data_IF_328098791760
#
_entry.id   IF_328098791760
#
_cell.length_a   1.000
_cell.length_b   1.000
_cell.length_c   1.000
_cell.angle_alpha   90.00
_cell.angle_beta   90.00
_cell.angle_gamma   90.00
#
_symmetry.space_group_name_H-M   'P 1'
#
loop_
_entity.id
_entity.type
_entity.pdbx_description
1 polymer ?
#
# COMPACT_ATOMS: atom_id res chain seq x y z
N UNK A 1 4.20 -3.95 -26.02
CA UNK A 1 4.01 -5.06 -25.33
C UNK A 1 2.90 -4.47 -24.00
N UNK A 2 1.59 -5.89 -23.87
CA UNK A 2 0.63 -5.83 -23.41
C UNK A 2 1.09 -4.62 -21.73
N UNK A 3 0.52 -3.93 -21.47
CA UNK A 3 0.48 -3.55 -20.13
C UNK A 3 0.38 -4.66 -19.06
N UNK A 4 1.25 -4.29 -18.14
CA UNK A 4 0.62 -5.73 -16.68
C UNK A 4 -0.25 -5.75 -15.85
N UNK A 5 -0.81 -6.35 -15.29
CA UNK A 5 -1.92 -6.72 -14.51
C UNK A 5 -1.79 -6.45 -13.19
N UNK A 6 -2.24 -5.47 -12.42
CA UNK A 6 -2.19 -5.28 -10.85
C UNK A 6 -3.06 -6.08 -10.22
N UNK A 7 -3.48 -7.11 -9.79
CA UNK A 7 -4.66 -7.53 -8.18
C UNK A 7 -4.34 -6.38 -7.33
N UNK A 8 -5.44 -5.70 -6.80
CA UNK A 8 -5.29 -4.79 -5.95
C UNK A 8 -6.56 -4.83 -4.82
N UNK A 9 -6.57 -4.26 -3.65
CA UNK A 9 -7.39 -3.67 -2.93
C UNK A 9 -7.06 -2.43 -2.17
N UNK A 10 -8.42 -1.53 -2.75
CA UNK A 10 -8.47 0.04 -2.54
C UNK A 10 -7.68 0.32 -1.18
N UNK A 11 -8.35 -0.18 -0.23
CA UNK A 11 -7.49 -0.23 1.29
C UNK A 11 -6.63 -0.44 1.88
N UNK A 12 -6.29 -1.45 0.69
CA UNK A 12 -5.17 -2.35 1.76
C UNK A 12 -3.79 -1.96 1.64
N UNK A 13 -2.99 -1.01 2.76
CA UNK A 13 -1.72 -0.57 2.26
C UNK A 13 -1.16 -0.77 1.51
N UNK A 14 -0.13 -2.23 1.89
CA UNK A 14 0.27 -2.88 0.99
C UNK A 14 -0.46 -2.68 -1.04
N UNK A 15 -1.19 -2.95 -1.25
CA UNK A 15 -1.99 -2.54 -2.29
C UNK A 15 -1.92 -0.82 -2.91
N UNK A 16 -2.00 0.22 -1.68
CA UNK A 16 -1.91 1.08 -2.15
C UNK A 16 -0.07 1.97 -2.50
N UNK A 17 0.83 1.17 -1.81
CA UNK A 17 2.11 1.18 -1.92
C UNK A 17 2.55 1.11 -3.79
N UNK A 18 2.00 -0.15 -3.90
CA UNK A 18 2.33 -0.90 -4.97
C UNK A 18 1.70 -0.04 -6.22
N UNK A 19 0.50 0.39 -6.12
CA UNK A 19 -0.42 1.62 -6.81
C UNK A 19 0.32 2.74 -6.77
N UNK A 20 1.08 3.75 -5.93
CA UNK A 20 1.78 4.67 -5.72
C UNK A 20 3.04 4.56 -6.66
N UNK A 21 3.88 3.80 -6.35
CA UNK A 21 5.32 3.26 -7.10
C UNK A 21 4.75 2.81 -8.86
N UNK A 22 4.03 2.55 -9.21
CA UNK A 22 3.24 2.18 -10.41
C UNK A 22 3.23 3.65 -11.18
N UNK A 23 2.30 4.21 -10.57
CA UNK A 23 1.78 5.78 -11.08
C UNK A 23 2.75 6.76 -10.86
N UNK A 24 3.50 6.67 -9.86
CA UNK A 24 4.76 7.18 -9.47
C UNK A 24 6.24 7.50 -10.78
N UNK A 25 6.38 6.18 -11.40
CA UNK A 25 7.10 5.42 -12.62
C UNK A 25 6.28 5.85 -13.50
N UNK A 26 4.99 6.30 -14.36
CA UNK A 26 4.59 6.52 -14.91
C UNK A 26 4.08 5.18 -15.77
N UNK A 27 4.27 3.92 -14.57
CA UNK A 27 3.51 2.68 -15.59
C UNK A 27 2.29 2.56 -15.73
N UNK A 28 2.00 2.03 -17.38
CA UNK A 28 0.69 1.94 -17.49
C UNK A 28 0.32 0.46 -17.03
N UNK A 29 -0.89 0.38 -16.28
CA UNK A 29 -1.03 -1.20 -16.26
C UNK A 29 -2.92 -1.09 -15.93
N UNK A 30 -3.28 -2.68 -15.92
CA UNK A 30 -4.58 -3.11 -16.03
C UNK A 30 -4.70 -2.97 -14.35
N UNK A 31 -5.59 -2.28 -13.82
CA UNK A 31 -6.06 -2.56 -12.30
C UNK A 31 -7.44 -3.26 -12.38
N UNK A 32 -7.04 -4.55 -11.73
CA UNK A 32 -7.98 -5.19 -10.88
C UNK A 32 -8.22 -5.40 -9.61
N UNK A 33 -9.20 -4.68 -9.20
CA UNK A 33 -10.05 -4.23 -7.74
C UNK A 33 -10.31 -5.86 -7.28
N UNK A 34 -9.88 -6.76 -6.36
CA UNK A 34 -10.62 -7.75 -6.01
C UNK A 34 -11.64 -7.56 -4.49
N UNK A 35 -11.80 -8.84 -3.89
CA UNK A 35 -12.47 -9.57 -2.86
C UNK A 35 -11.90 -9.86 -2.46
N UNK A 36 -10.54 -10.11 -1.08
CA UNK A 36 -10.37 -11.03 -0.79
C UNK A 36 -11.13 -12.31 -0.22
N UNK A 37 -12.51 -11.98 -0.03
CA UNK A 37 -13.31 -13.55 0.53
C UNK A 37 -13.97 -14.10 -0.22
N UNK A 38 -13.64 -13.61 -1.75
CA UNK A 38 -14.22 -14.27 -3.29
C UNK A 38 -12.48 -13.91 -4.05
N UNK A 39 -11.56 -14.19 -3.95
CA UNK A 39 -10.78 -14.54 -4.92
C UNK A 39 -10.26 -15.05 -6.26
N UNK A 40 -10.25 -14.10 -7.39
CA UNK A 40 -10.40 -15.05 -8.71
C UNK A 40 -9.31 -16.05 -8.55
N UNK A 41 -9.91 -17.08 -9.18
CA UNK A 41 -8.89 -18.15 -9.71
C UNK A 41 -8.00 -18.05 -10.61
N UNK A 42 -8.27 -16.91 -11.63
CA UNK A 42 -6.86 -16.59 -12.17
C UNK A 42 -5.46 -16.06 -11.11
N UNK A 43 -6.26 -15.33 -10.35
CA UNK A 43 -4.50 -14.73 -9.39
C UNK A 43 -4.37 -16.15 -8.28
N UNK A 44 -5.29 -17.08 -7.93
CA UNK A 44 -4.86 -17.88 -7.50
C UNK A 44 -3.72 -18.86 -7.96
N UNK A 45 -4.35 -19.20 -9.36
CA UNK A 45 -3.54 -19.85 -10.38
C UNK A 45 -1.51 -19.29 -10.53
N UNK A 46 -2.21 -17.96 -10.39
CA UNK A 46 -0.50 -17.62 -10.74
C UNK A 46 0.55 -17.12 -9.04
N UNK A 47 -0.28 -16.86 -8.19
CA UNK A 47 0.23 -16.95 -7.23
C UNK A 47 -0.28 -17.80 -5.83
N UNK A 48 0.24 -18.46 -4.91
CA UNK A 48 -0.82 -19.25 -3.76
C UNK A 48 -0.69 -18.75 -2.70
N UNK A 49 0.34 -17.91 -2.69
CA UNK A 49 -0.37 -16.86 -1.19
C UNK A 49 -1.54 -16.27 -1.24
N UNK A 50 -2.48 -15.78 -2.72
CA UNK A 50 -3.75 -15.09 -2.60
C UNK A 50 -3.68 -14.03 -2.14
N UNK A 51 -2.81 -13.13 -2.04
CA UNK A 51 -3.00 -11.79 -1.66
C UNK A 51 -2.22 -11.12 -2.35
N UNK A 52 -2.69 -9.51 -2.22
CA UNK A 52 -2.52 -8.35 -2.60
C UNK A 52 -1.59 -7.21 -2.13
N UNK A 53 -0.46 -6.94 -3.00
CA UNK A 53 -0.49 -6.85 -4.59
C UNK A 53 -0.18 -7.77 -4.78
N UNK A 54 -0.26 -7.98 -6.23
CA UNK A 54 -0.21 -9.18 -7.42
C UNK A 54 0.12 -8.42 -8.73
N UNK A 55 1.40 -8.09 -8.90
CA UNK A 55 1.44 -7.65 -10.23
C UNK A 55 2.01 -8.67 -11.38
N UNK A 56 1.25 -9.16 -12.20
CA UNK A 56 1.37 -10.09 -13.52
C UNK A 56 2.02 -9.45 -14.80
N UNK A 57 3.00 -10.01 -15.53
CA UNK A 57 3.22 -10.00 -16.43
C UNK A 57 2.69 -10.61 -17.55
N UNK A 58 2.84 -9.90 -18.96
CA UNK A 58 2.69 -10.99 -19.87
C UNK A 58 3.35 -12.43 -19.94
N UNK A 59 4.48 -12.41 -19.69
CA UNK A 59 5.22 -13.96 -19.72
C UNK A 59 4.74 -14.31 -18.86
N UNK A 60 3.64 -13.88 -17.96
CA UNK A 60 3.52 -15.07 -17.00
C UNK A 60 4.30 -14.66 -15.33
N UNK A 61 5.55 -14.04 -15.49
CA UNK A 61 5.70 -13.64 -14.26
C UNK A 61 5.54 -12.82 -13.61
N UNK A 62 5.54 -13.06 -12.14
CA UNK A 62 4.53 -12.07 -11.26
C UNK A 62 5.50 -11.62 -10.15
N UNK A 63 5.19 -10.35 -9.73
CA UNK A 63 5.66 -9.52 -8.75
C UNK A 63 4.54 -9.68 -7.17
N UNK A 64 4.62 -10.47 -6.10
CA UNK A 64 3.96 -10.39 -5.29
C UNK A 64 4.11 -9.38 -3.80
N UNK A 65 5.15 -9.06 -4.01
CA UNK A 65 5.46 -8.21 -2.74
C UNK A 65 5.24 -6.48 -2.87
N UNK A 66 5.04 -5.90 -2.15
CA UNK A 66 4.76 -4.33 -2.43
C UNK A 66 5.76 -3.31 -2.69
N UNK A 67 6.86 -3.81 -1.89
CA UNK A 67 8.16 -2.83 -1.78
C UNK A 67 9.01 -3.23 -3.47
N UNK A 68 9.07 -4.27 -3.76
CA UNK A 68 9.55 -5.02 -5.02
C UNK A 68 8.73 -4.25 -6.39
N UNK A 69 7.27 -4.15 -6.19
CA UNK A 69 6.78 -3.63 -7.31
C UNK A 69 6.76 -1.98 -7.48
N UNK A 70 7.48 -1.51 -6.18
CA UNK A 70 7.23 -0.12 -6.40
C UNK A 70 8.89 -0.25 -6.96
N UNK A 71 10.14 -0.45 -6.34
CA UNK A 71 11.18 -0.24 -6.71
C UNK A 71 11.50 -0.93 -8.08
N UNK A 72 10.76 -1.96 -8.57
CA UNK A 72 10.55 -2.57 -9.84
C UNK A 72 10.00 -1.40 -10.93
N UNK A 73 8.77 -1.03 -10.55
CA UNK A 73 8.24 -0.13 -11.73
C UNK A 73 9.55 1.49 -11.53
N UNK A 74 10.19 2.05 -10.17
CA UNK A 74 10.85 3.33 -10.49
C UNK A 74 12.52 2.97 -11.04
N UNK A 75 13.01 1.65 -11.10
CA UNK A 75 13.95 1.15 -11.91
C UNK A 75 13.48 1.11 -13.05
N UNK A 76 12.59 0.91 -13.66
CA UNK A 76 11.94 0.97 -15.35
C UNK A 76 12.37 2.42 -15.70
N UNK A 77 11.02 3.29 -14.70
CA UNK A 77 11.05 4.97 -15.14
C UNK A 77 11.12 5.61 -13.58
N UNK A 78 12.02 6.41 -13.25
CA UNK A 78 11.81 7.57 -12.23
C UNK A 78 11.74 9.15 -12.44
N UNK A 79 10.63 9.59 -13.25
CA UNK A 79 10.96 10.90 -13.74
C UNK A 79 10.68 11.68 -12.40
N UNK A 80 10.52 11.72 -11.29
CA UNK A 80 11.17 12.43 -10.18
C UNK A 80 12.11 12.25 -9.19
N UNK A 81 13.20 10.86 -9.81
CA UNK A 81 14.43 10.91 -8.84
C UNK A 81 13.91 10.36 -7.39
N UNK A 82 13.09 9.50 -6.92
CA UNK A 82 12.86 9.55 -5.90
C UNK A 82 13.91 8.69 -5.28
N UNK A 83 14.54 7.58 -6.12
CA UNK A 83 15.57 6.73 -5.48
C UNK A 83 16.91 7.91 -5.25
N UNK A 84 16.88 9.38 -5.57
CA UNK A 84 17.36 9.92 -5.09
C UNK A 84 18.88 9.43 -5.95
N UNK A 85 19.13 9.14 -7.37
CA UNK A 85 20.21 8.88 -7.92
C UNK A 85 21.50 8.93 -7.98
N UNK A 86 21.13 10.74 -8.09
CA UNK A 86 22.42 12.00 -7.76
C UNK A 86 22.97 11.53 -6.20
N UNK A 87 22.49 10.66 -4.78
CA UNK A 87 22.79 10.32 -3.92
C UNK A 87 22.78 9.38 -3.43
N UNK A 88 23.60 8.27 -3.72
CA UNK A 88 23.49 6.91 -4.16
C UNK A 88 23.46 5.81 -2.46
N UNK A 89 23.96 7.01 -1.45
CA UNK A 89 24.40 6.63 0.14
C UNK A 89 22.66 6.76 0.26
N UNK A 90 22.08 7.20 0.05
CA UNK A 90 20.40 7.28 0.65
C UNK A 90 19.15 5.72 0.21
N UNK A 91 19.73 5.32 -1.14
CA UNK A 91 19.05 4.30 -1.07
C UNK A 91 18.92 3.23 0.17
N UNK A 92 19.90 2.86 0.52
CA UNK A 92 20.54 1.66 1.84
C UNK A 92 19.47 2.32 2.48
N UNK A 93 20.01 3.59 2.97
CA UNK A 93 19.02 4.39 4.21
C UNK A 93 17.41 4.48 3.84
N UNK A 94 17.16 4.43 3.18
CA UNK A 94 15.66 4.49 2.54
C UNK A 94 15.27 3.14 2.90
N UNK A 95 15.77 2.13 2.43
CA UNK A 95 15.74 0.54 2.86
C UNK A 95 15.40 0.26 4.34
N UNK A 96 16.22 0.43 4.89
CA UNK A 96 16.42 0.69 6.19
C UNK A 96 15.04 1.18 7.02
N UNK A 97 15.11 2.19 6.52
CA UNK A 97 13.62 3.19 7.12
C UNK A 97 11.98 2.02 7.06
N UNK A 98 12.45 1.45 5.70
CA UNK A 98 11.22 0.82 5.10
C UNK A 98 11.09 -0.32 5.93
N UNK A 99 12.62 -0.99 6.04
CA UNK A 99 12.12 -2.23 6.89
C UNK A 99 11.37 -2.36 8.43
N UNK A 100 12.28 -0.79 9.17
CA UNK A 100 11.79 -0.76 10.17
C UNK A 100 10.04 -0.62 10.32
N UNK A 101 9.28 0.29 9.47
CA UNK A 101 7.71 0.23 9.02
C UNK A 101 7.56 -1.19 8.96
N UNK A 102 8.32 -2.20 8.27
CA UNK A 102 7.63 -3.15 7.50
C UNK A 102 7.77 -4.72 8.65
N UNK A 103 8.95 -4.22 9.47
CA UNK A 103 8.59 -6.13 10.42
C UNK A 103 8.65 -5.43 11.71
N UNK A 104 8.52 -4.26 12.40
CA UNK A 104 8.32 -3.88 13.44
C UNK A 104 7.26 -2.70 14.01
N UNK A 105 6.90 -1.65 13.07
CA UNK A 105 6.14 -0.61 13.61
C UNK A 105 4.66 -1.78 12.50
N UNK A 106 4.27 -2.40 11.45
CA UNK A 106 3.44 -2.99 11.15
C UNK A 106 2.79 -3.64 11.87
N UNK A 107 4.25 -4.43 12.52
CA UNK A 107 3.35 -5.83 13.93
C UNK A 107 2.33 -5.13 14.58
N UNK A 108 3.10 -4.04 14.99
CA UNK A 108 2.39 -3.27 16.28
C UNK A 108 0.84 -2.79 15.73
N UNK A 109 1.23 -1.89 14.45
CA UNK A 109 -0.14 -1.50 14.05
C UNK A 109 -0.74 -2.57 13.82
N UNK A 110 -1.13 -3.77 13.63
CA UNK A 110 -2.08 -4.68 13.79
C UNK A 110 -2.63 -4.77 14.75
N UNK A 111 -1.37 -5.24 15.74
CA UNK A 111 -2.24 -5.30 16.93
C UNK A 111 -2.92 -4.06 17.71
N UNK A 112 -2.56 -3.16 17.14
CA UNK A 112 -3.21 -2.23 17.56
C UNK A 112 -4.75 -2.08 17.21
N UNK A 113 -4.89 -1.99 15.81
CA UNK A 113 -5.90 -1.85 15.06
C UNK A 113 -6.91 -3.21 15.71
N UNK A 114 -6.90 -4.23 15.75
CA UNK A 114 -7.11 -5.13 16.36
C UNK A 114 -7.79 -4.99 17.54
N UNK A 115 -6.94 -4.67 18.47
CA UNK A 115 -7.46 -4.93 19.82
C UNK A 115 -8.69 -3.53 20.05
N UNK A 116 -7.87 -1.98 19.36
CA UNK A 116 -8.83 -1.32 19.23
C UNK A 116 -10.56 -1.58 18.57
N UNK A 117 -10.04 -2.02 17.47
CA UNK A 117 -11.61 -2.75 17.14
C UNK A 117 -12.45 -3.39 17.86
N UNK A 118 -11.38 -4.25 18.94
CA UNK A 118 -12.40 -5.53 19.78
C UNK A 118 -12.94 -4.53 20.97
N UNK A 119 -12.19 -3.33 21.42
CA UNK A 119 -12.46 -2.58 22.91
C UNK A 119 -11.21 -3.41 23.79
N UNK A 120 -9.81 -4.20 23.51
CA UNK A 120 -9.19 -4.84 24.23
C UNK A 120 -8.42 -3.42 25.14
N UNK A 121 -8.13 -3.90 26.29
CA UNK A 121 -7.77 -2.58 27.26
C UNK A 121 -5.92 -2.68 26.66
N UNK A 122 -5.33 -3.77 26.32
CA UNK A 122 -4.21 -3.45 25.44
C UNK A 122 -3.78 -2.74 24.15
N UNK A 123 -5.13 -1.95 23.48
CA UNK A 123 -5.06 -0.97 22.41
C UNK A 123 -3.63 -0.10 22.85
N UNK A 124 -4.05 0.45 23.91
CA UNK A 124 -2.55 1.67 24.46
C UNK A 124 -1.08 0.78 24.55
N UNK A 125 -1.38 0.36 25.02
CA UNK A 125 -0.10 -0.48 24.77
C UNK A 125 0.82 -0.46 23.58
N UNK A 126 -0.11 -1.41 22.74
CA UNK A 126 0.49 -1.27 21.13
C UNK A 126 0.51 -0.42 20.41
N UNK A 127 -0.61 0.87 20.61
CA UNK A 127 -0.08 2.16 20.20
C UNK A 127 1.51 2.91 20.50
N UNK A 128 1.15 2.65 22.07
CA UNK A 128 2.85 2.97 22.54
C UNK A 128 4.06 2.75 21.73
N UNK A 129 3.75 0.82 21.15
CA UNK A 129 5.03 0.60 20.59
C UNK A 129 5.02 1.15 19.09
N UNK A 130 3.94 1.76 18.86
CA UNK A 130 4.25 2.63 17.49
C UNK A 130 4.93 3.73 17.75
N UNK A 131 4.51 4.61 18.64
CA UNK A 131 4.86 5.66 19.00
C UNK A 131 6.23 5.85 18.38
N UNK A 132 7.23 4.58 18.81
CA UNK A 132 8.67 5.10 18.59
C UNK A 132 9.08 4.87 17.50
N UNK A 133 8.11 4.50 16.71
CA UNK A 133 8.33 4.72 14.83
C UNK A 133 8.09 6.39 14.60
N UNK A 134 6.66 6.38 14.85
CA UNK A 134 6.54 8.20 14.71
C UNK A 134 7.25 9.21 14.86
N UNK A 135 8.00 9.01 16.42
CA UNK A 135 8.50 10.20 17.03
C UNK A 135 9.93 9.82 16.06
N UNK A 136 10.10 8.85 15.89
CA UNK A 136 11.88 8.77 14.84
C UNK A 136 10.99 9.57 13.50
N UNK A 137 10.06 9.45 13.00
CA UNK A 137 9.74 10.42 11.65
C UNK A 137 9.26 11.00 12.22
N UNK A 138 8.47 12.15 13.30
CA UNK A 138 8.73 12.98 13.70
C UNK A 138 9.87 14.33 13.83
N UNK A 139 11.11 13.59 14.23
CA UNK A 139 12.30 13.74 14.02
C UNK A 139 12.98 13.55 12.98
N UNK A 140 12.72 12.82 11.83
CA UNK A 140 13.15 13.67 10.58
C UNK A 140 12.54 14.85 9.99
N UNK A 141 11.28 14.80 9.96
CA UNK A 141 10.38 15.60 9.14
C UNK A 141 10.78 17.36 10.28
N UNK A 142 11.27 17.50 11.19
CA UNK A 142 11.55 18.82 12.01
C UNK A 142 13.05 18.85 11.38
N UNK A 143 13.96 18.27 10.66
CA UNK A 143 15.40 18.49 10.54
C UNK A 143 15.21 18.93 9.04
N UNK A 144 14.21 18.10 7.88
CA UNK A 144 14.09 18.29 6.48
C UNK A 144 11.95 18.17 6.38
N UNK A 145 12.48 18.42 4.64
CA UNK A 145 10.69 18.36 4.57
C UNK A 145 10.47 17.37 4.29
N UNK A 146 10.72 16.00 4.14
CA UNK A 146 10.56 14.92 3.58
C UNK A 146 11.29 13.97 4.44
N UNK A 147 11.55 12.59 4.63
CA UNK A 147 11.81 11.44 5.41
C UNK A 147 13.24 11.35 5.16
N UNK A 148 13.70 11.51 4.01
CA UNK A 148 15.08 11.37 3.74
C UNK A 148 15.92 12.96 3.72
N UNK A 149 15.33 13.99 3.36
CA UNK A 149 15.77 15.02 2.54
C UNK A 149 14.88 16.35 2.58
N UNK A 150 15.07 17.41 1.91
CA UNK A 150 13.79 18.28 1.77
C UNK A 150 13.32 17.83 -0.03
N UNK A 151 13.58 16.68 -0.58
CA UNK A 151 13.06 16.31 -1.46
C UNK A 151 12.27 14.36 -1.18
N UNK A 152 11.06 14.48 -2.39
CA UNK A 152 10.69 13.83 -2.36
C UNK A 152 11.79 12.05 -2.18
N UNK A 153 11.19 11.53 -2.10
CA UNK A 153 11.82 10.13 -1.69
C UNK A 153 10.88 8.65 -1.78
N UNK A 154 11.55 7.63 -2.44
CA UNK A 154 10.89 5.85 -2.29
C UNK A 154 10.74 6.19 -0.57
N UNK A 155 11.44 6.18 -0.08
CA UNK A 155 10.85 5.84 1.68
C UNK A 155 9.46 7.10 2.03
N UNK A 156 9.58 7.78 1.48
CA UNK A 156 7.70 8.73 1.43
C UNK A 156 6.70 7.81 1.39
N UNK A 157 6.35 7.73 0.06
CA UNK A 157 5.54 7.24 -0.76
C UNK A 157 5.35 5.42 0.14
N UNK A 158 6.74 4.95 0.22
CA UNK A 158 6.67 3.38 0.63
C UNK A 158 5.91 3.42 1.91
N UNK A 159 6.06 4.74 2.87
CA UNK A 159 5.76 4.52 4.30
C UNK A 159 4.24 5.01 4.62
N UNK A 160 4.14 6.13 3.69
CA UNK A 160 2.77 6.76 4.07
C UNK A 160 1.65 6.09 3.73
N UNK A 161 1.07 4.99 2.93
CA UNK A 161 -0.15 3.76 3.73
C UNK A 161 -0.16 3.36 4.60
N UNK A 162 0.67 3.40 5.77
CA UNK A 162 1.01 2.90 6.91
C UNK A 162 0.32 3.91 7.90
N UNK A 163 1.49 4.82 7.98
CA UNK A 163 1.20 5.82 8.49
C UNK A 163 -0.76 6.90 8.46
N UNK A 164 -1.03 6.35 7.38
CA UNK A 164 -2.25 6.71 6.70
C UNK A 164 -3.60 5.90 7.71
N UNK A 165 -2.87 4.32 7.81
CA UNK A 165 -3.87 3.31 8.38
C UNK A 165 -3.88 3.50 9.74
N UNK A 166 -2.59 4.08 10.46
CA UNK A 166 -2.45 4.04 11.86
C UNK A 166 -3.45 5.38 12.68
N UNK A 167 -2.85 6.84 11.30
CA UNK A 167 -3.91 7.85 11.79
C UNK A 167 -5.10 7.60 11.73
N UNK A 168 -5.86 6.77 10.97
CA UNK A 168 -7.17 6.16 11.37
C UNK A 168 -7.84 5.22 12.38
N UNK A 169 -6.47 4.82 13.05
CA UNK A 169 -7.24 3.75 13.92
C UNK A 169 -7.95 4.60 15.38
N UNK A 170 -7.65 5.94 15.98
CA UNK A 170 -7.83 6.35 16.99
C UNK A 170 -7.59 8.17 16.24
N UNK A 171 -8.90 8.72 15.85
CA UNK A 171 -8.29 10.02 15.21
C UNK A 171 -8.46 10.98 15.41
N UNK A 172 -9.15 11.14 16.79
CA UNK A 172 -9.21 12.21 17.68
C UNK A 172 -7.46 11.91 18.06
N UNK A 173 -7.30 11.21 18.67
CA UNK A 173 -5.89 10.73 20.01
C UNK A 173 -4.90 11.26 18.82
N UNK A 174 -4.54 10.78 17.67
CA UNK A 174 -3.71 11.04 16.55
C UNK A 174 -3.91 12.22 15.97
N UNK A 175 -4.33 13.24 16.49
CA UNK A 175 -5.04 14.84 16.00
C UNK A 175 -4.63 15.60 17.27
N UNK A 176 -4.75 14.72 18.14
CA UNK A 176 -4.46 15.51 19.64
C UNK A 176 -2.74 15.34 19.99
N UNK A 177 -1.95 14.59 19.64
CA UNK A 177 -0.90 13.56 19.83
C UNK A 177 0.17 14.75 19.44
N UNK A 178 0.87 15.24 19.70
CA UNK A 178 2.62 15.90 19.61
C UNK A 178 3.20 15.87 18.28
N UNK A 179 2.45 15.56 17.20
CA UNK A 179 3.46 14.79 15.88
C UNK A 179 3.42 16.48 14.51
N UNK A 180 3.28 17.30 15.14
CA UNK A 180 3.15 18.24 14.32
C UNK A 180 3.46 18.23 12.77
N UNK A 181 5.41 18.15 12.85
CA UNK A 181 5.50 17.73 10.94
C UNK A 181 4.83 16.43 10.64
N UNK A 182 4.88 15.28 10.97
CA UNK A 182 4.35 13.76 10.92
C UNK A 182 3.06 14.45 9.91
N UNK A 183 2.06 14.93 10.70
CA UNK A 183 0.59 15.52 10.37
C UNK A 183 1.04 16.34 9.42
N UNK A 184 1.42 17.31 9.31
CA UNK A 184 2.15 18.39 8.08
C UNK A 184 2.23 17.48 6.55
N UNK A 185 3.18 16.70 7.16
CA UNK A 185 3.80 15.72 6.03
C UNK A 185 2.63 14.58 5.43
N UNK A 186 2.28 14.37 6.25
CA UNK A 186 0.55 13.54 5.62
C UNK A 186 -0.39 14.02 5.16
N UNK A 187 -0.60 15.44 5.50
CA UNK A 187 -1.52 16.54 5.32
C UNK A 187 -1.11 16.59 3.49
N UNK A 188 0.13 16.79 3.47
CA UNK A 188 0.95 17.46 2.33
C UNK A 188 0.69 16.17 0.84
N UNK A 189 1.12 14.73 1.62
CA UNK A 189 1.14 13.94 0.61
C UNK A 189 -0.39 13.47 -0.02
N UNK A 190 -1.54 13.93 1.36
CA UNK A 190 -2.59 13.75 0.91
C UNK A 190 -3.44 14.09 0.19
N UNK A 191 -2.57 16.05 -0.28
CA UNK A 191 -3.51 16.33 -1.74
C UNK A 191 -2.30 16.13 -2.78
N UNK A 192 -1.81 15.81 -2.78
CA UNK A 192 -0.77 14.91 -3.93
C UNK A 192 -1.52 14.44 -5.10
N UNK A 193 -2.09 14.52 -6.07
CA UNK A 193 -3.04 13.65 -7.30
C UNK A 193 -2.75 12.83 -7.34
N UNK A 194 -1.34 12.34 -7.50
CA UNK A 194 -1.14 10.99 -7.45
C UNK A 194 -1.34 10.01 -6.63
N UNK A 195 -1.47 10.47 -5.20
CA UNK A 195 -2.23 9.95 -4.04
C UNK A 195 -3.41 9.43 -4.20
N UNK A 196 -4.24 11.17 -4.66
CA UNK A 196 -5.77 10.84 -4.87
C UNK A 196 -6.40 9.70 -6.03
N UNK A 197 -5.29 9.55 -7.47
CA UNK A 197 -5.13 8.60 -8.40
C UNK A 197 -4.92 7.50 -7.82
N UNK A 198 -4.43 6.95 -7.17
CA UNK A 198 -3.80 5.93 -6.02
C UNK A 198 -5.17 5.28 -4.96
N UNK A 199 -6.25 6.17 -4.97
CA UNK A 199 -7.09 5.87 -4.19
C UNK A 199 -8.16 5.71 -4.75
N UNK A 200 -8.50 6.25 -6.37
CA UNK A 200 -9.28 5.74 -6.81
C UNK A 200 -10.58 4.88 -7.21
N UNK A 201 -11.73 4.53 -6.76
CA UNK A 201 -12.64 4.22 -6.64
C UNK A 201 -12.88 2.90 -8.23
N UNK A 202 -12.68 1.26 -7.89
CA UNK A 202 -12.92 0.75 -9.47
C UNK A 202 -13.82 -0.24 -9.04
N UNK A 203 -14.69 -0.68 -9.85
CA UNK A 203 -15.50 -1.63 -9.90
C UNK A 203 -14.65 -3.38 -9.66
N UNK A 204 -15.08 -4.13 -8.86
CA UNK A 204 -14.86 -5.40 -8.43
C UNK A 204 -14.31 -6.21 -10.06
N UNK A 205 -13.38 -6.38 -9.93
CA UNK A 205 -12.97 -7.24 -10.99
C UNK A 205 -13.63 -8.74 -11.31
N UNK A 206 -14.60 -8.94 -12.26
CA UNK A 206 -15.35 -10.26 -12.24
C UNK A 206 -14.41 -11.34 -13.47
N UNK A 207 -13.87 -12.30 -12.37
CA UNK A 207 -13.40 -13.72 -13.85
C UNK A 207 -13.98 -13.82 -14.91
N UNK A 208 -14.35 -13.40 -16.16
CA UNK A 208 -14.93 -14.45 -17.19
C UNK A 208 -15.50 -15.57 -16.81
N UNK A 209 -14.97 -16.44 -15.98
CA UNK A 209 -15.55 -18.02 -15.67
C UNK A 209 -16.81 -18.02 -14.76
N UNK A 210 -17.08 -16.94 -13.83
CA UNK A 210 -18.28 -16.68 -13.10
C UNK A 210 -19.35 -16.60 -14.00
N UNK A 211 -19.84 -16.42 -15.69
CA UNK A 211 -20.77 -16.24 -16.01
C UNK A 211 -21.29 -17.38 -16.44
N UNK A 212 -20.38 -18.43 -16.92
CA UNK A 212 -21.55 -19.46 -16.92
C UNK A 212 -21.38 -20.39 -16.02
N UNK A 213 -21.81 -20.40 -14.66
CA UNK A 213 -22.21 -20.73 -13.72
C UNK A 213 -24.20 -21.11 -13.22
N UNK A 214 -24.60 -19.44 -13.96
CA UNK A 214 -25.90 -19.49 -13.38
C UNK A 214 -26.54 -19.46 -14.55
N UNK A 215 -26.61 -20.17 -16.07
CA UNK A 215 -27.42 -20.40 -16.82
C UNK A 215 -27.90 -22.02 -17.02
N UNK A 216 -27.97 -22.94 -16.12
CA UNK A 216 -27.98 -24.10 -16.39
C UNK A 216 -28.94 -24.82 -14.81
N UNK A 217 -30.38 -24.11 -14.59
CA UNK A 217 -31.16 -25.17 -14.16
C UNK A 217 -32.52 -23.72 -14.05
N UNK A 218 -32.83 -23.87 -14.84
CA UNK A 218 -34.81 -23.77 -15.44
C UNK A 218 -34.79 -24.46 -16.54
N UNK A 219 -35.44 -25.47 -16.65
CA UNK A 219 -36.17 -26.32 -17.44
C UNK A 219 -36.18 -27.42 -17.44
N UNK A 220 -37.26 -27.98 -16.22
CA UNK A 220 -37.87 -29.14 -16.55
C UNK A 220 -38.67 -29.44 -14.71
N UNK A 221 -40.29 -28.66 -15.55
CA UNK A 221 -40.80 -29.89 -14.42
C UNK A 221 -42.37 -28.94 -15.22
N UNK A 222 -42.61 -29.61 -16.62
CA UNK A 222 -44.10 -30.01 -17.35
C UNK A 222 -44.39 -31.41 -17.65
N UNK A 223 -45.62 -32.16 -16.96
CA UNK A 223 -46.33 -33.18 -17.23
C UNK A 223 -46.78 -33.67 -16.25
#
# INVERSE_FOLDING_TARGET
MSSPILYTLRQCPYAIRARLGLLLAEINFEQRDIDLRQKPTDMLAISNKGTVPLLVFENGDYIDESLEVMIWALNNNDPHDLLLSQKPHYFPEMLSLIARNDYKYITALEHYKADTRYHNPEAPVYRKLCESFLFDLENRLSQYKYLMADQLSLADYAILPFIRQFSHVERQWFREADYPNLKQWLSDLYQDPIFSKAMTKYPLWESCTNTQATQHNDLTVIS
#
